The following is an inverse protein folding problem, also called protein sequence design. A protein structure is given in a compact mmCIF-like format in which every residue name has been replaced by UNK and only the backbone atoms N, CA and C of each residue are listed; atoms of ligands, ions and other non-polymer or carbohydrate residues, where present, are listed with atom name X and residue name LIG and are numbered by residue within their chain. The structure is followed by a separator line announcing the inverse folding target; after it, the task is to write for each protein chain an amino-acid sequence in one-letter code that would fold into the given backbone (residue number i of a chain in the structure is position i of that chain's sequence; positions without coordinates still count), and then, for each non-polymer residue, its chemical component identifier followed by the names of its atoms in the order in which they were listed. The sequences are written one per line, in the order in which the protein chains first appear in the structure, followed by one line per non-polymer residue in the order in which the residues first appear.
data_IF_617346491935
#
_entry.id   IF_617346491935
#
_cell.length_a   1.000
_cell.length_b   1.000
_cell.length_c   1.000
_cell.angle_alpha   90.00
_cell.angle_beta   90.00
_cell.angle_gamma   90.00
#
_symmetry.space_group_name_H-M   'P 1'
#
loop_
_entity.id
_entity.type
_entity.pdbx_description
1 polymer ?
#
# COMPACT_ATOMS: atom_id res chain seq x y z
N UNK A 1 -1.78 -1.41 27.79
CA UNK A 1 -0.72 -0.93 27.84
C UNK A 1 0.86 -1.68 27.39
N UNK A 2 1.42 -0.39 27.05
CA UNK A 2 2.90 -1.23 26.45
C UNK A 2 3.63 -0.99 27.82
N UNK A 3 4.15 -2.43 28.64
CA UNK A 3 5.30 -2.44 29.37
C UNK A 3 6.31 -1.64 28.70
N UNK A 4 6.66 -0.31 30.43
CA UNK A 4 8.21 0.30 29.87
C UNK A 4 7.79 1.86 29.07
N UNK A 5 6.51 1.97 28.90
CA UNK A 5 6.07 3.09 28.62
C UNK A 5 5.47 3.96 28.93
N UNK A 6 5.13 4.49 30.32
CA UNK A 6 4.23 5.36 31.09
C UNK A 6 3.96 6.37 30.40
N UNK A 7 2.64 6.49 29.59
CA UNK A 7 2.14 7.76 29.00
C UNK A 7 2.49 7.50 27.75
N UNK A 8 2.34 6.77 26.90
CA UNK A 8 2.15 5.97 25.67
C UNK A 8 1.37 5.46 25.08
N UNK A 9 0.08 5.30 24.73
CA UNK A 9 -0.67 5.06 24.15
C UNK A 9 -0.63 4.37 22.79
N UNK A 10 -0.86 2.84 22.21
CA UNK A 10 -0.56 2.12 21.09
C UNK A 10 -2.25 1.88 20.59
N UNK A 11 -2.27 2.87 19.43
CA UNK A 11 -3.31 2.05 18.72
C UNK A 11 -3.05 1.41 17.45
N UNK A 12 -3.87 0.19 17.95
CA UNK A 12 -3.06 -1.21 16.90
C UNK A 12 -3.99 -1.14 15.43
N UNK A 13 -3.62 -1.18 14.57
CA UNK A 13 -4.28 -0.90 12.91
C UNK A 13 -3.94 -2.44 12.47
N UNK A 14 -5.52 -2.92 12.07
CA UNK A 14 -5.49 -3.89 10.64
C UNK A 14 -4.88 -4.01 9.55
N UNK A 15 -4.32 -4.76 8.87
CA UNK A 15 -3.80 -5.16 7.38
C UNK A 15 -4.53 -4.16 6.79
N UNK A 16 -3.89 -3.38 6.24
CA UNK A 16 -4.82 -2.69 5.05
C UNK A 16 -4.59 -3.11 3.38
N UNK A 17 -5.43 -3.16 2.83
CA UNK A 17 -4.75 -3.69 1.62
C UNK A 17 -5.80 -2.53 0.25
N UNK A 18 -5.54 -2.97 -1.18
CA UNK A 18 -6.46 -2.07 -2.07
C UNK A 18 -7.11 -3.09 -2.64
N UNK A 19 -8.60 -2.02 -1.86
CA UNK A 19 -10.11 -3.19 -2.41
C UNK A 19 -10.17 -2.78 -3.96
N UNK A 20 -10.74 -3.82 -4.54
CA UNK A 20 -10.87 -3.24 -5.86
C UNK A 20 -12.39 -2.83 -6.26
N UNK A 21 -13.11 -3.15 -5.22
CA UNK A 21 -14.53 -2.76 -5.64
C UNK A 21 -14.58 -1.15 -5.26
N UNK A 22 -14.41 -1.03 -4.08
CA UNK A 22 -13.85 0.86 -3.38
C UNK A 22 -13.13 1.19 -3.91
N UNK A 23 -12.24 1.11 -4.75
CA UNK A 23 -11.55 1.62 -5.56
C UNK A 23 -10.30 2.65 -4.71
N UNK A 24 -9.79 1.98 -3.47
CA UNK A 24 -9.30 2.82 -2.61
C UNK A 24 -8.77 1.57 -1.57
N UNK A 25 -7.52 2.11 -0.66
CA UNK A 25 -7.52 1.70 0.62
C UNK A 25 -7.80 1.29 1.89
N UNK A 26 -8.36 0.07 1.94
CA UNK A 26 -9.40 -0.05 3.12
C UNK A 26 -8.64 -1.24 3.85
N UNK A 27 -9.38 -1.55 5.19
CA UNK A 27 -8.68 -2.56 5.97
C UNK A 27 -9.13 -3.68 5.30
N UNK A 28 -8.72 -4.67 5.46
CA UNK A 28 -8.57 -6.27 4.89
C UNK A 28 -9.69 -6.99 5.67
N UNK A 29 -10.65 -7.79 4.77
CA UNK A 29 -11.32 -8.12 5.41
C UNK A 29 -11.38 -9.76 4.54
N UNK A 30 -11.11 -10.66 5.27
CA UNK A 30 -11.04 -12.26 4.89
C UNK A 30 -12.30 -13.18 4.76
N UNK A 31 -13.39 -12.31 4.72
CA UNK A 31 -14.63 -12.97 3.89
C UNK A 31 -14.62 -12.32 2.36
N UNK A 32 -13.79 -11.89 2.26
CA UNK A 32 -13.31 -11.12 0.68
C UNK A 32 -12.59 -11.00 -0.11
N UNK A 33 -11.35 -11.92 0.38
CA UNK A 33 -10.04 -11.80 0.01
C UNK A 33 -10.07 -11.83 -1.23
N UNK A 34 -10.92 -11.89 -2.16
CA UNK A 34 -10.53 -11.73 -3.39
C UNK A 34 -10.68 -10.08 -3.92
N UNK A 35 -11.44 -9.78 -3.29
CA UNK A 35 -11.35 -8.33 -3.29
C UNK A 35 -10.25 -7.60 -3.16
N UNK A 36 -9.74 -7.62 -2.69
CA UNK A 36 -8.57 -7.40 -2.13
C UNK A 36 -7.17 -7.39 -2.99
N UNK A 37 -6.63 -6.73 -3.24
CA UNK A 37 -4.81 -6.98 -4.03
C UNK A 37 -3.84 -6.27 -2.85
N UNK A 38 -2.70 -7.07 -2.80
CA UNK A 38 -1.47 -6.75 -2.04
C UNK A 38 -0.80 -6.27 -3.32
N UNK A 39 -0.27 -5.13 -2.95
CA UNK A 39 0.89 -4.40 -3.74
C UNK A 39 2.15 -4.32 -2.89
N UNK A 40 2.64 -5.56 -3.24
CA UNK A 40 3.99 -5.24 -2.59
C UNK A 40 5.53 -4.56 -3.19
N UNK A 41 6.18 -4.52 -2.33
CA UNK A 41 7.50 -3.28 -2.91
C UNK A 41 8.18 -4.14 -3.89
N UNK A 42 8.11 -5.86 -4.15
CA UNK A 42 8.82 -6.24 -5.21
C UNK A 42 7.52 -6.09 -6.67
N UNK A 43 6.60 -5.67 -6.28
CA UNK A 43 5.45 -5.51 -7.46
C UNK A 43 5.59 -4.07 -7.41
N UNK A 44 5.60 -3.07 -6.96
CA UNK A 44 5.97 -1.45 -7.23
C UNK A 44 7.61 -1.56 -8.20
N UNK A 45 8.49 -1.90 -7.58
CA UNK A 45 9.39 -1.96 -8.12
C UNK A 45 9.32 -2.41 -10.20
N UNK A 46 8.96 -3.84 -9.72
CA UNK A 46 8.46 -4.17 -11.08
C UNK A 46 7.80 -3.24 -11.79
N UNK A 47 6.48 -2.65 -11.92
CA UNK A 47 5.69 -1.83 -12.77
C UNK A 47 6.10 -0.69 -12.75
N UNK A 48 7.46 -0.12 -11.63
CA UNK A 48 8.12 1.00 -12.41
C UNK A 48 9.26 1.11 -13.43
N UNK A 49 10.05 -0.05 -13.31
CA UNK A 49 10.36 -0.04 -14.23
C UNK A 49 9.81 -1.04 -15.83
N UNK A 50 8.58 -1.68 -16.15
CA UNK A 50 7.96 -1.85 -16.97
C UNK A 50 7.11 -0.22 -16.96
N UNK A 51 7.54 1.35 -16.56
CA UNK A 51 6.80 2.22 -17.00
C UNK A 51 5.08 2.15 -16.83
N UNK A 52 4.14 0.98 -16.02
CA UNK A 52 3.47 0.60 -15.69
C UNK A 52 2.74 1.59 -14.11
N UNK A 53 1.26 2.13 -14.49
CA UNK A 53 1.01 2.67 -12.77
C UNK A 53 0.14 1.61 -11.84
N UNK A 54 1.05 2.04 -10.63
CA UNK A 54 -0.34 0.83 -9.69
C UNK A 54 -1.58 1.41 -10.28
N UNK A 55 -2.77 0.53 -9.58
CA UNK A 55 -4.02 1.25 -9.41
C UNK A 55 -4.64 2.72 -8.85
N UNK A 56 -5.59 3.45 -9.79
CA UNK A 56 -5.94 4.91 -8.85
C UNK A 56 -6.23 4.50 -7.40
N UNK A 57 -6.02 5.22 -7.08
CA UNK A 57 -6.32 5.29 -5.28
C UNK A 57 -5.30 4.36 -4.20
N UNK A 58 -4.51 3.71 -4.97
CA UNK A 58 -3.31 3.30 -4.39
C UNK A 58 -1.93 4.11 -3.49
N UNK A 59 -1.65 5.21 -4.48
CA UNK A 59 -1.45 5.80 -3.99
C UNK A 59 -0.85 7.11 -5.20
N UNK A 60 -0.66 8.54 -4.37
CA UNK A 60 -0.72 10.14 -4.94
C UNK A 60 0.57 9.75 -6.11
N UNK A 61 -0.64 10.31 -7.68
CA UNK A 61 0.73 10.25 -8.33
C UNK A 61 1.48 10.99 -8.43
N UNK A 62 1.99 12.24 -7.63
CA UNK A 62 3.40 12.96 -7.18
C UNK A 62 4.04 11.83 -6.86
N UNK A 63 3.45 11.38 -5.80
CA UNK A 63 4.86 10.24 -4.89
C UNK A 63 5.15 9.45 -6.41
N UNK A 64 4.19 8.47 -6.65
CA UNK A 64 4.49 7.37 -7.84
C UNK A 64 5.64 8.01 -8.96
N UNK A 65 5.47 8.97 -9.16
CA UNK A 65 6.06 10.02 -10.56
C UNK A 65 7.61 9.60 -9.60
N UNK A 66 8.21 9.83 -8.25
CA UNK A 66 9.42 9.94 -7.74
C UNK A 66 10.01 8.27 -7.77
N UNK A 67 9.04 7.20 -7.32
CA UNK A 67 9.28 5.63 -7.44
C UNK A 67 9.77 5.66 -8.77
N UNK A 68 8.82 5.70 -9.50
CA UNK A 68 8.91 5.42 -10.83
C UNK A 68 10.12 5.89 -11.55
N UNK A 69 10.61 7.59 -11.20
CA UNK A 69 11.85 7.86 -11.43
C UNK A 69 12.79 7.22 -10.99
N UNK A 70 13.27 6.79 -9.75
CA UNK A 70 14.38 6.36 -9.00
C UNK A 70 14.34 5.08 -9.60
N UNK A 71 13.60 4.22 -10.11
CA UNK A 71 13.39 2.54 -9.82
C UNK A 71 14.08 2.67 -11.67
N UNK A 72 13.69 3.66 -12.27
CA UNK A 72 13.90 3.69 -13.79
C UNK A 72 15.61 3.85 -14.06
N UNK A 73 16.07 4.58 -13.20
CA UNK A 73 17.23 4.84 -13.17
C UNK A 73 18.79 4.05 -12.75
N UNK A 74 17.65 2.59 -12.31
CA UNK A 74 18.66 1.75 -11.45
C UNK A 74 19.21 0.47 -11.74
#
# INVERSE_FOLDING_TARGET
MAPALPGLEIIPFQVAAYDKKAGCMAFFDEKRTEDFQFISGTMIRKLAKEGKKPPNGFMPENAWKIIASYYQNL
#
